data_IF_798212616649
#
_entry.id   IF_798212616649
#
_cell.length_a   1.000
_cell.length_b   1.000
_cell.length_c   1.000
_cell.angle_alpha   90.00
_cell.angle_beta   90.00
_cell.angle_gamma   90.00
#
_symmetry.space_group_name_H-M   'P 1'
#
loop_
_entity.id
_entity.type
_entity.pdbx_description
1 polymer ?
#
# COMPACT_ATOMS: atom_id res chain seq x y z
N UNK A 1 -2.37 -85.58 -14.12
CA UNK A 1 -1.26 -84.68 -15.16
C UNK A 1 -2.16 -83.39 -14.52
N UNK A 2 -1.54 -82.36 -13.90
CA UNK A 2 -2.13 -81.78 -13.50
C UNK A 2 -0.90 -80.58 -13.14
N UNK A 3 -0.69 -79.86 -13.85
CA UNK A 3 0.18 -78.50 -13.88
C UNK A 3 -0.50 -77.44 -13.05
N UNK A 4 -0.29 -77.13 -11.89
CA UNK A 4 -0.90 -76.11 -11.20
C UNK A 4 0.65 -74.72 -11.58
N UNK A 5 -0.28 -73.33 -11.89
CA UNK A 5 0.40 -72.52 -11.90
C UNK A 5 -0.19 -71.94 -10.85
N UNK A 6 0.88 -71.84 -10.15
CA UNK A 6 0.97 -70.32 -9.19
C UNK A 6 1.33 -69.65 -9.61
N UNK A 7 1.19 -68.44 -10.49
CA UNK A 7 1.47 -67.30 -9.59
C UNK A 7 1.74 -66.47 -8.68
N UNK A 8 2.92 -66.83 -8.28
CA UNK A 8 3.62 -65.13 -6.65
C UNK A 8 3.65 -64.21 -7.85
N UNK A 9 2.43 -63.68 -7.42
CA UNK A 9 2.53 -61.80 -7.51
C UNK A 9 3.22 -61.12 -6.60
N UNK A 10 4.67 -60.68 -6.42
CA UNK A 10 4.93 -60.32 -5.63
C UNK A 10 5.00 -59.01 -5.16
N UNK A 11 4.31 -59.03 -4.28
CA UNK A 11 3.90 -57.41 -3.62
C UNK A 11 4.61 -56.59 -3.50
N UNK A 12 5.94 -56.04 -4.18
CA UNK A 12 6.91 -55.53 -3.90
C UNK A 12 6.79 -53.56 -4.54
N UNK A 13 5.71 -53.40 -5.15
CA UNK A 13 5.66 -52.25 -5.71
C UNK A 13 4.83 -50.79 -5.27
N UNK A 14 4.32 -50.95 -4.44
CA UNK A 14 3.63 -49.74 -3.66
C UNK A 14 4.15 -48.36 -2.63
N UNK A 15 5.09 -49.45 -2.16
CA UNK A 15 5.68 -48.59 -1.38
C UNK A 15 6.65 -47.78 -2.47
N UNK A 16 7.24 -47.81 -3.58
CA UNK A 16 7.96 -46.96 -4.20
C UNK A 16 7.30 -45.54 -4.76
N UNK A 17 5.93 -46.34 -5.21
CA UNK A 17 4.31 -45.73 -6.17
C UNK A 17 4.20 -44.60 -5.04
N UNK A 18 4.14 -44.96 -4.05
CA UNK A 18 3.51 -44.03 -2.93
C UNK A 18 4.71 -43.04 -2.27
N UNK A 19 5.81 -43.26 -2.37
CA UNK A 19 6.86 -42.47 -2.30
C UNK A 19 7.15 -41.29 -3.48
N UNK A 20 7.05 -41.47 -4.69
CA UNK A 20 6.64 -40.70 -5.45
C UNK A 20 5.81 -39.83 -5.93
N UNK A 21 4.34 -40.50 -5.38
CA UNK A 21 3.52 -39.72 -5.45
C UNK A 21 3.55 -39.06 -4.25
N UNK A 22 3.96 -38.94 -2.65
CA UNK A 22 4.32 -37.85 -2.00
C UNK A 22 5.80 -36.82 -2.34
N UNK A 23 6.33 -37.46 -3.51
CA UNK A 23 7.41 -36.74 -3.58
C UNK A 23 6.36 -35.44 -4.74
N UNK A 24 5.97 -35.82 -5.57
CA UNK A 24 5.04 -35.39 -6.49
C UNK A 24 4.18 -34.43 -5.78
N UNK A 25 3.22 -34.55 -4.79
CA UNK A 25 2.75 -33.94 -4.33
C UNK A 25 3.42 -32.55 -3.52
N UNK A 26 4.80 -32.91 -2.60
CA UNK A 26 5.48 -31.92 -2.30
C UNK A 26 6.33 -31.06 -3.38
N UNK A 27 6.39 -31.40 -4.17
CA UNK A 27 6.96 -30.43 -5.65
C UNK A 27 5.89 -29.62 -5.57
N UNK A 28 4.08 -30.08 -6.08
CA UNK A 28 3.61 -29.43 -6.81
C UNK A 28 3.33 -28.10 -5.94
N UNK A 29 2.81 -28.71 -4.14
CA UNK A 29 2.93 -27.74 -2.93
C UNK A 29 3.68 -26.72 -3.64
N UNK A 30 5.19 -26.89 -3.61
CA UNK A 30 6.32 -25.90 -3.27
C UNK A 30 5.96 -24.88 -4.94
N UNK A 31 5.81 -25.65 -5.42
CA UNK A 31 5.58 -24.44 -6.84
C UNK A 31 4.11 -23.46 -6.97
N UNK A 32 3.06 -24.09 -6.16
CA UNK A 32 2.36 -23.16 -5.82
C UNK A 32 2.56 -22.01 -4.62
N UNK A 33 3.11 -22.57 -4.00
CA UNK A 33 2.92 -21.57 -2.55
C UNK A 33 4.40 -20.05 -3.28
N UNK A 34 5.27 -21.41 -4.51
CA UNK A 34 6.46 -19.97 -4.42
C UNK A 34 6.24 -19.28 -5.68
N UNK A 35 4.94 -19.08 -6.57
CA UNK A 35 4.05 -18.64 -7.35
C UNK A 35 3.12 -17.45 -6.72
N UNK A 36 2.62 -17.77 -5.35
CA UNK A 36 1.72 -17.13 -4.75
C UNK A 36 2.52 -15.78 -3.63
N UNK A 37 3.70 -16.38 -3.79
CA UNK A 37 5.11 -15.48 -3.24
C UNK A 37 4.84 -14.57 -3.69
N UNK A 38 4.91 -15.01 -5.64
CA UNK A 38 6.13 -13.77 -6.32
C UNK A 38 5.01 -13.29 -7.13
N UNK A 39 3.99 -13.37 -6.84
CA UNK A 39 2.60 -12.67 -7.15
C UNK A 39 2.33 -11.17 -6.04
N UNK A 40 2.46 -11.61 -5.11
CA UNK A 40 2.78 -10.86 -4.05
C UNK A 40 4.04 -9.72 -4.17
N UNK A 41 4.65 -9.92 -4.48
CA UNK A 41 6.06 -9.02 -4.72
C UNK A 41 5.87 -8.58 -6.04
N UNK A 42 5.42 -9.01 -6.87
CA UNK A 42 5.47 -8.22 -8.67
C UNK A 42 4.36 -7.13 -8.48
N UNK A 43 3.41 -7.69 -7.99
CA UNK A 43 2.33 -6.49 -7.71
C UNK A 43 2.06 -5.35 -6.84
N UNK A 44 2.78 -5.09 -6.37
CA UNK A 44 3.24 -3.62 -5.68
C UNK A 44 3.27 -2.72 -6.46
N UNK A 45 2.38 -1.59 -6.32
CA UNK A 45 2.68 -0.42 -7.51
C UNK A 45 4.08 0.00 -6.77
N UNK A 46 4.59 1.08 -7.74
CA UNK A 46 5.93 1.80 -7.19
C UNK A 46 5.25 2.52 -6.67
N UNK A 47 6.12 3.28 -5.68
CA UNK A 47 5.75 4.23 -4.70
C UNK A 47 6.16 5.71 -5.74
N UNK A 48 4.76 6.40 -5.62
CA UNK A 48 5.23 7.57 -5.94
C UNK A 48 5.85 9.22 -5.06
N UNK A 49 6.26 9.95 -6.24
CA UNK A 49 6.44 10.85 -5.75
C UNK A 49 5.92 12.26 -5.29
N UNK A 50 4.93 12.76 -4.91
CA UNK A 50 4.00 13.48 -4.80
C UNK A 50 5.07 14.95 -4.33
N UNK A 51 5.03 16.54 -5.56
CA UNK A 51 5.86 17.60 -5.30
C UNK A 51 5.19 18.40 -5.21
N UNK A 52 5.07 19.30 -4.13
CA UNK A 52 4.40 20.21 -3.74
C UNK A 52 5.04 21.24 -3.53
N UNK A 53 5.18 22.73 -4.65
CA UNK A 53 5.77 24.11 -4.49
C UNK A 53 5.19 24.70 -3.74
N UNK A 54 5.55 25.65 -3.11
CA UNK A 54 4.91 26.85 -2.28
C UNK A 54 5.63 28.41 -2.64
N UNK A 55 5.20 28.91 -3.99
CA UNK A 55 5.89 29.80 -4.82
C UNK A 55 5.99 30.59 -3.54
N UNK A 56 7.16 32.17 -3.75
CA UNK A 56 7.31 32.85 -3.01
C UNK A 56 6.56 33.91 -3.42
N UNK A 57 6.06 34.73 -2.11
CA UNK A 57 5.28 35.66 -2.10
C UNK A 57 3.52 35.28 -1.68
N UNK A 58 3.90 33.75 -1.42
CA UNK A 58 2.36 33.24 -1.06
C UNK A 58 1.72 33.63 0.13
N UNK A 59 2.57 34.14 1.61
CA UNK A 59 2.36 34.64 2.59
C UNK A 59 2.02 36.11 2.25
N UNK A 60 2.03 37.03 1.55
CA UNK A 60 1.46 38.14 0.97
C UNK A 60 0.54 38.02 0.60
N UNK A 61 -0.01 36.95 -0.61
CA UNK A 61 -1.28 37.06 -0.96
C UNK A 61 -2.54 36.53 -0.10
N UNK A 62 -2.30 35.36 0.88
CA UNK A 62 -3.07 34.95 2.10
C UNK A 62 -2.83 35.93 3.06
N UNK A 63 -1.87 37.11 3.24
CA UNK A 63 -2.00 38.11 4.37
C UNK A 63 -3.16 39.38 3.48
N UNK A 64 -3.15 39.34 2.05
CA UNK A 64 -3.98 39.90 1.64
C UNK A 64 -5.62 39.69 1.41
N UNK A 65 -5.74 38.57 2.15
CA UNK A 65 -7.36 37.57 1.58
C UNK A 65 -7.40 37.44 0.42
N UNK A 66 -6.46 36.82 -0.13
CA UNK A 66 -6.39 36.18 -1.37
C UNK A 66 -6.37 34.57 -1.01
N UNK A 67 -7.17 34.31 -2.03
CA UNK A 67 -7.42 32.24 -1.90
C UNK A 67 -6.27 31.79 -2.39
N UNK A 68 -5.43 31.00 -1.82
CA UNK A 68 -3.68 30.37 -2.64
C UNK A 68 -4.76 28.97 -2.37
N UNK A 69 -4.84 28.66 -3.52
CA UNK A 69 -5.17 26.88 -3.93
C UNK A 69 -3.72 26.37 -5.07
N UNK A 70 -3.15 26.12 -3.51
CA UNK A 70 -2.02 25.58 -3.70
C UNK A 70 -2.03 23.91 -4.01
N UNK A 71 -2.57 23.87 -2.54
CA UNK A 71 -3.18 22.13 -1.78
C UNK A 71 -4.50 22.09 -1.57
N UNK A 72 -4.63 20.76 -2.35
CA UNK A 72 -6.32 20.09 -1.72
C UNK A 72 -6.44 20.20 -0.30
N UNK A 73 -7.30 20.28 0.42
CA UNK A 73 -7.95 19.87 1.92
C UNK A 73 -7.64 18.45 1.95
N UNK A 74 -8.01 17.05 1.06
CA UNK A 74 -7.21 16.06 0.94
C UNK A 74 -6.31 15.63 0.29
N UNK A 75 -5.23 15.07 0.92
CA UNK A 75 -4.30 14.22 0.06
C UNK A 75 -3.88 13.26 0.59
N UNK A 76 -4.37 12.39 -0.34
CA UNK A 76 -4.25 10.80 -0.38
C UNK A 76 -2.90 10.28 -1.07
N UNK A 77 -2.52 9.19 -0.05
CA UNK A 77 -0.91 9.09 -0.27
C UNK A 77 -0.72 7.39 0.09
N UNK A 78 -0.46 6.26 -0.53
CA UNK A 78 0.25 4.70 -0.58
C UNK A 78 0.98 4.90 0.04
N UNK A 79 0.98 3.68 1.35
CA UNK A 79 2.28 3.02 1.87
C UNK A 79 3.59 3.56 0.66
N UNK A 80 4.92 3.69 1.34
CA UNK A 80 5.65 4.13 0.59
C UNK A 80 5.89 5.33 -0.60
N UNK A 81 4.97 6.17 -0.31
CA UNK A 81 4.80 7.22 -1.21
C UNK A 81 5.66 8.17 -0.66
N UNK A 82 6.51 8.85 -1.47
CA UNK A 82 6.95 10.24 -0.61
C UNK A 82 6.24 11.56 -1.32
N UNK A 83 6.38 12.59 -0.19
CA UNK A 83 5.78 13.93 0.03
C UNK A 83 6.91 14.52 0.21
N UNK A 84 6.89 15.74 -1.18
CA UNK A 84 8.58 16.69 -1.14
C UNK A 84 7.38 17.94 -1.90
N UNK A 85 7.95 18.57 -0.08
CA UNK A 85 7.66 20.13 -0.24
C UNK A 85 8.30 21.01 -0.49
N UNK A 86 8.41 21.83 -1.49
CA UNK A 86 9.55 22.81 -1.60
C UNK A 86 8.72 24.48 -1.35
N UNK A 87 9.56 25.18 -0.10
CA UNK A 87 8.89 26.40 0.37
C UNK A 87 9.83 27.25 -0.32
N UNK A 88 9.61 28.15 -1.34
CA UNK A 88 10.07 29.31 -1.86
C UNK A 88 10.04 30.74 -1.53
N UNK A 89 9.12 30.77 -0.65
CA UNK A 89 8.84 31.35 0.08
C UNK A 89 9.23 32.25 1.27
N UNK A 90 9.23 33.88 1.38
CA UNK A 90 10.34 33.63 2.63
C UNK A 90 9.60 33.64 4.24
N UNK A 91 8.35 32.78 4.32
CA UNK A 91 7.42 32.54 5.03
C UNK A 91 7.96 31.20 5.58
N UNK A 92 7.75 30.26 6.79
CA UNK A 92 7.06 28.97 7.45
C UNK A 92 6.15 28.91 7.11
N UNK A 93 5.60 27.68 6.66
CA UNK A 93 4.57 27.37 5.93
C UNK A 93 4.34 25.69 6.90
N UNK A 94 2.76 25.83 7.26
CA UNK A 94 2.73 24.13 7.73
C UNK A 94 1.13 23.83 7.46
N UNK A 95 1.44 22.30 7.09
CA UNK A 95 0.59 21.24 6.53
C UNK A 95 0.38 20.34 6.86
N UNK A 96 -0.70 19.83 7.72
CA UNK A 96 -0.83 19.28 8.94
C UNK A 96 0.15 19.31 9.90
N UNK A 97 1.36 18.04 9.99
CA UNK A 97 2.02 17.69 11.38
C UNK A 97 3.54 18.71 10.78
N UNK A 98 3.31 18.73 9.32
CA UNK A 98 4.70 19.23 8.82
C UNK A 98 4.95 20.56 9.29
N UNK A 99 5.85 21.29 9.64
CA UNK A 99 6.46 22.82 9.12
C UNK A 99 7.50 23.39 8.24
N UNK A 100 7.68 23.50 7.47
CA UNK A 100 7.95 23.84 6.29
C UNK A 100 8.94 25.49 6.22
N UNK A 101 9.95 25.48 7.02
CA UNK A 101 11.16 26.67 7.02
C UNK A 101 10.69 27.48 5.42
N UNK A 102 10.77 29.13 5.58
CA UNK A 102 11.53 29.62 4.32
C UNK A 102 12.85 29.45 3.55
N UNK A 103 12.33 29.34 2.00
CA UNK A 103 13.45 28.30 1.60
C UNK A 103 13.85 27.27 1.48
N UNK A 104 13.13 26.33 2.72
CA UNK A 104 13.50 25.34 2.82
C UNK A 104 12.23 24.05 2.23
N UNK A 105 13.61 22.80 2.67
CA UNK A 105 12.88 21.66 1.48
C UNK A 105 12.33 20.49 2.40
N UNK A 106 11.20 20.11 2.30
CA UNK A 106 10.87 18.74 3.61
C UNK A 106 10.54 18.13 2.14
N UNK A 107 11.03 16.60 2.88
CA UNK A 107 10.94 15.26 2.22
C UNK A 107 11.08 14.18 3.41
N UNK A 108 9.54 13.67 3.05
CA UNK A 108 9.03 12.63 3.28
C UNK A 108 8.49 11.77 3.34
N UNK A 109 8.71 9.93 4.15
CA UNK A 109 8.09 8.98 3.16
C UNK A 109 7.14 8.37 4.03
N UNK A 110 5.96 8.11 3.54
CA UNK A 110 4.70 7.79 4.80
C UNK A 110 4.92 5.61 4.90
N UNK A 111 5.93 5.34 6.03
CA UNK A 111 6.15 4.26 6.57
C UNK A 111 5.03 3.12 6.97
N UNK A 112 3.84 3.76 6.94
CA UNK A 112 3.10 3.60 8.22
C UNK A 112 1.00 4.18 7.54
N UNK A 113 0.05 3.12 7.41
CA UNK A 113 -1.42 3.54 6.97
C UNK A 113 -1.32 4.71 8.20
N UNK A 114 -1.80 5.64 8.14
CA UNK A 114 -2.56 7.02 8.74
C UNK A 114 -3.18 7.79 8.31
N UNK A 115 -4.28 8.57 9.13
CA UNK A 115 -4.93 9.20 8.63
C UNK A 115 -4.48 10.76 9.52
N UNK A 116 -3.69 11.86 8.70
CA UNK A 116 -3.02 12.82 10.04
C UNK A 116 -3.68 14.18 9.88
N UNK A 117 -4.16 14.67 10.05
CA UNK A 117 -5.57 16.20 10.05
C UNK A 117 -4.55 16.60 11.11
N UNK A 118 -4.59 18.26 10.65
CA UNK A 118 -4.21 19.27 11.26
C UNK A 118 -4.11 20.52 10.41
N UNK A 119 -3.91 21.67 11.11
CA UNK A 119 -3.49 23.15 10.30
C UNK A 119 -2.98 22.69 9.12
N UNK A 120 -3.67 23.97 8.12
CA UNK A 120 -2.88 24.08 7.21
C UNK A 120 -3.02 25.61 6.93
N UNK A 121 -1.22 26.47 6.67
CA UNK A 121 -1.16 28.11 6.24
C UNK A 121 -1.82 27.64 4.97
N UNK A 122 -2.09 27.16 3.91
CA UNK A 122 -1.99 27.32 2.54
C UNK A 122 -3.32 26.92 1.88
N UNK A 123 -4.37 26.58 2.81
CA UNK A 123 -5.69 26.22 2.38
C UNK A 123 -6.61 27.11 2.91
N UNK A 124 -8.09 27.84 2.32
CA UNK A 124 -8.95 28.76 2.62
C UNK A 124 -9.63 28.51 3.95
N UNK A 125 -9.74 26.87 4.54
CA UNK A 125 -10.33 26.26 5.59
C UNK A 125 -9.34 26.22 6.43
N UNK A 126 -8.35 26.16 6.48
CA UNK A 126 -7.01 26.09 7.91
C UNK A 126 -6.45 24.74 8.02
N UNK A 127 -7.44 23.71 7.36
CA UNK A 127 -7.34 22.54 7.83
C UNK A 127 -6.54 21.42 6.59
N UNK A 128 -6.07 20.37 6.41
CA UNK A 128 -5.95 19.27 6.16
C UNK A 128 -6.04 18.24 5.99
N UNK A 129 -6.38 16.90 5.36
CA UNK A 129 -6.56 15.71 5.91
C UNK A 129 -5.03 15.17 5.09
N UNK A 130 -4.67 14.34 5.78
CA UNK A 130 -3.38 13.39 4.70
C UNK A 130 -3.96 11.97 5.12
N UNK A 131 -4.26 11.73 4.27
CA UNK A 131 -5.12 9.89 3.92
C UNK A 131 -3.72 9.20 3.27
N UNK A 132 -2.67 8.22 4.60
CA UNK A 132 -1.94 7.55 4.13
C UNK A 132 -2.47 6.00 3.87
N UNK A 133 -3.22 5.27 2.66
CA UNK A 133 -3.75 3.90 2.76
C UNK A 133 -2.34 2.84 2.09
N UNK A 134 -2.40 1.97 3.09
CA UNK A 134 -2.04 0.67 2.97
C UNK A 134 -2.47 -0.23 1.41
N UNK A 135 -1.34 -0.55 1.23
CA UNK A 135 -1.55 -1.59 0.31
C UNK A 135 -2.59 -3.02 0.45
N UNK A 136 -3.49 -2.94 1.71
CA UNK A 136 -4.47 -4.31 2.14
C UNK A 136 -5.22 -4.23 0.90
N UNK A 137 -4.91 -5.57 0.61
CA UNK A 137 -5.22 -6.84 -0.17
C UNK A 137 -7.02 -7.16 0.99
N UNK A 138 -7.52 -6.48 1.88
CA UNK A 138 -8.65 -6.10 2.78
C UNK A 138 -9.56 -6.29 1.32
N UNK A 139 -10.23 -7.62 1.80
CA UNK A 139 -11.52 -7.49 0.98
C UNK A 139 -12.65 -6.72 1.90
N UNK A 140 -13.16 -5.43 1.54
CA UNK A 140 -13.92 -4.68 2.20
C UNK A 140 -15.11 -5.56 2.66
N UNK A 141 -15.26 -6.33 3.64
CA UNK A 141 -16.48 -6.67 4.05
C UNK A 141 -17.52 -6.02 4.48
N UNK A 142 -17.73 -4.89 4.11
CA UNK A 142 -18.84 -3.63 4.60
C UNK A 142 -19.71 -3.97 3.38
N UNK A 143 -20.14 -4.94 2.37
CA UNK A 143 -21.59 -5.25 1.98
C UNK A 143 -22.40 -5.79 2.51
N UNK A 144 -22.61 -6.78 4.03
CA UNK A 144 -23.29 -7.04 4.60
C UNK A 144 -23.80 -6.74 5.91
N UNK A 145 -24.29 -5.09 5.63
CA UNK A 145 -24.93 -5.13 7.30
C UNK A 145 -25.92 -3.63 6.24
N UNK A 146 -27.28 -4.49 5.52
CA UNK A 146 -28.08 -4.09 4.72
C UNK A 146 -29.74 -4.78 4.83
N UNK A 147 -29.58 -5.68 5.89
CA UNK A 147 -31.19 -6.63 6.06
C UNK A 147 -31.24 -5.73 7.29
N UNK A 148 -32.30 -4.78 6.81
CA UNK A 148 -33.78 -3.67 7.95
C UNK A 148 -34.52 -5.04 8.08
N UNK A 149 -34.80 -5.48 8.87
CA UNK A 149 -36.35 -6.11 9.98
C UNK A 149 -36.64 -4.83 10.22
N UNK A 150 -37.89 -5.10 9.74
CA UNK A 150 -39.16 -4.37 10.04
C UNK A 150 -39.82 -5.27 10.87
#
# INVERSE_FOLDING_TARGET
>A
MDASWEQTSGGRSDRSSLTVLVLFVIAAAAMVISSVALSRVVGQPEPEQHVITIPAGTAIRLSSGHDVDIIPADLNFRLRDQLVVINEDSTAHQIGPFVIPAGERLDTRFAEAATLEGFCSLHSSGRVTINVSGACWYLSSDHLSGAQLQ
#
